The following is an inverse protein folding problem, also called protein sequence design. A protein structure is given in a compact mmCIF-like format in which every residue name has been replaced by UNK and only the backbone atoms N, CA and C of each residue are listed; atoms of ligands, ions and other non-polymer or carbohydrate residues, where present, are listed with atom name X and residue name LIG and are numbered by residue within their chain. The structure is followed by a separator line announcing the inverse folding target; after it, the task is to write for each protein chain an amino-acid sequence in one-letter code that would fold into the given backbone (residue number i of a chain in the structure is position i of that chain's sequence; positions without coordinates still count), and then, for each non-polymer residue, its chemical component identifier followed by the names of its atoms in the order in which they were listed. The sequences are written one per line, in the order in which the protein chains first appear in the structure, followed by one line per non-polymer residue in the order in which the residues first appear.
data_IF_302931598012
#
_entry.id   IF_302931598012
#
_cell.length_a   1.000
_cell.length_b   1.000
_cell.length_c   1.000
_cell.angle_alpha   90.00
_cell.angle_beta   90.00
_cell.angle_gamma   90.00
#
_symmetry.space_group_name_H-M   'P 1'
#
loop_
_entity.id
_entity.type
_entity.pdbx_description
1 polymer ?
#
# COMPACT_ATOMS: atom_id res chain seq x y z
N UNK A 1 -15.86 -0.83 -25.75
CA UNK A 1 -15.00 -1.99 -25.20
C UNK A 1 -13.18 -1.71 -25.83
N UNK A 2 -12.91 -1.83 -26.62
CA UNK A 2 -11.74 -2.08 -27.29
C UNK A 2 -10.94 -0.86 -26.56
N UNK A 3 -11.35 0.42 -27.25
CA UNK A 3 -11.15 2.17 -26.45
C UNK A 3 -10.97 2.14 -25.14
N UNK A 4 -11.89 2.03 -24.35
CA UNK A 4 -11.65 1.71 -23.18
C UNK A 4 -10.46 1.31 -22.29
N UNK A 5 -9.44 0.24 -23.18
CA UNK A 5 -8.86 -0.39 -22.62
C UNK A 5 -7.65 0.34 -23.11
N UNK A 6 -7.44 0.60 -24.03
CA UNK A 6 -6.46 1.24 -24.84
C UNK A 6 -5.95 2.72 -23.77
N UNK A 7 -7.28 3.19 -23.53
CA UNK A 7 -7.66 4.58 -22.63
C UNK A 7 -6.89 4.12 -21.13
N UNK A 8 -7.00 3.09 -20.65
CA UNK A 8 -6.24 3.11 -19.52
C UNK A 8 -7.14 2.37 -18.18
N UNK A 9 -8.58 2.26 -18.99
CA UNK A 9 -9.89 1.59 -18.14
C UNK A 9 -9.65 0.34 -17.35
N UNK A 10 -9.47 0.00 -16.33
CA UNK A 10 -9.17 -1.52 -15.89
C UNK A 10 -10.58 -1.72 -14.45
N UNK A 11 -10.37 -3.06 -14.81
CA UNK A 11 -11.78 -3.37 -13.83
C UNK A 11 -11.92 -2.94 -11.98
N UNK A 12 -12.85 -2.77 -11.36
CA UNK A 12 -12.76 -2.52 -9.87
C UNK A 12 -12.47 -3.43 -9.53
N UNK A 13 -12.14 -3.77 -8.05
CA UNK A 13 -12.32 -4.26 -7.61
C UNK A 13 -13.39 -5.39 -7.42
N UNK A 14 -13.89 -6.11 -7.12
CA UNK A 14 -14.35 -6.99 -6.40
C UNK A 14 -15.01 -6.57 -5.27
N UNK A 15 -15.77 -6.51 -4.41
CA UNK A 15 -16.32 -6.85 -3.47
C UNK A 15 -15.61 -7.30 -2.57
N UNK A 16 -15.12 -7.12 -1.13
CA UNK A 16 -14.70 -7.87 -0.24
C UNK A 16 -12.85 -8.35 -0.59
N UNK A 17 -12.08 -7.88 -1.79
CA UNK A 17 -11.35 -8.48 -2.34
C UNK A 17 -10.10 -7.48 -1.70
N UNK A 18 -9.39 -8.65 -1.15
CA UNK A 18 -7.78 -8.28 -1.00
C UNK A 18 -7.22 -7.42 -1.73
N UNK A 19 -6.29 -6.09 -1.26
CA UNK A 19 -6.17 -5.36 -1.48
C UNK A 19 -4.81 -6.08 -2.81
N UNK A 20 -3.94 -7.11 -2.20
CA UNK A 20 -2.82 -7.61 -3.11
C UNK A 20 -3.31 -8.72 -3.85
N UNK A 21 -4.59 -8.94 -4.01
CA UNK A 21 -5.15 -9.83 -5.30
C UNK A 21 -5.63 -8.54 -6.14
N UNK A 22 -6.33 -7.37 -5.91
CA UNK A 22 -6.89 -6.90 -7.16
C UNK A 22 -5.12 -6.10 -7.61
N UNK A 23 -4.17 -5.71 -7.01
CA UNK A 23 -2.83 -5.27 -7.86
C UNK A 23 -2.38 -6.49 -8.11
N UNK A 24 -2.30 -7.50 -7.61
CA UNK A 24 -1.67 -8.81 -8.75
C UNK A 24 -2.61 -8.68 -10.29
N UNK A 25 -4.06 -8.67 -10.10
CA UNK A 25 -5.01 -8.34 -11.17
C UNK A 25 -4.60 -6.96 -12.03
N UNK A 26 -4.23 -5.90 -11.46
CA UNK A 26 -4.02 -4.74 -12.95
C UNK A 26 -2.30 -5.13 -13.18
N UNK A 27 -1.66 -5.34 -12.22
CA UNK A 27 -0.29 -6.02 -12.53
C UNK A 27 -0.50 -6.80 -13.75
N UNK A 28 -1.50 -7.84 -14.12
CA UNK A 28 -1.51 -8.44 -15.17
C UNK A 28 -2.13 -8.14 -15.80
N UNK A 29 -2.86 -6.78 -16.01
CA UNK A 29 -3.71 -5.97 -17.18
C UNK A 29 -2.77 -4.91 -17.46
N UNK A 30 -1.63 -4.85 -16.72
CA UNK A 30 -0.61 -3.19 -17.62
C UNK A 30 -0.53 -3.68 -19.39
N UNK A 31 -0.66 -2.35 -19.82
CA UNK A 31 -0.69 -2.34 -21.38
C UNK A 31 0.47 -3.30 -21.82
N UNK A 32 1.90 -2.85 -21.70
CA UNK A 32 2.61 -3.22 -22.35
C UNK A 32 2.95 -4.64 -21.99
N UNK A 33 3.20 -5.61 -22.44
CA UNK A 33 3.11 -7.18 -22.30
C UNK A 33 4.79 -7.20 -21.72
N UNK A 34 5.58 -6.76 -21.55
CA UNK A 34 6.94 -6.77 -20.92
C UNK A 34 6.96 -6.85 -19.66
N UNK A 35 5.49 -5.63 -19.30
CA UNK A 35 5.47 -4.98 -17.54
C UNK A 35 4.88 -6.22 -16.65
N UNK A 36 3.63 -7.33 -17.70
CA UNK A 36 2.99 -8.04 -17.03
C UNK A 36 4.14 -9.22 -16.25
N UNK A 37 3.56 -9.48 -14.90
CA UNK A 37 4.34 -10.92 -14.50
C UNK A 37 4.32 -11.66 -15.41
N UNK A 38 5.61 -12.94 -14.75
CA UNK A 38 5.42 -13.96 -15.39
C UNK A 38 4.40 -14.91 -14.28
N UNK A 39 4.21 -16.14 -15.31
CA UNK A 39 3.08 -17.25 -14.14
C UNK A 39 4.08 -17.38 -13.20
N UNK A 40 5.49 -17.83 -13.30
CA UNK A 40 6.01 -18.07 -12.20
C UNK A 40 6.63 -17.09 -11.28
N UNK A 41 5.69 -15.79 -11.09
CA UNK A 41 6.04 -15.01 -10.23
C UNK A 41 4.47 -14.98 -9.99
N UNK A 42 3.90 -14.79 -10.58
CA UNK A 42 2.36 -15.05 -10.07
C UNK A 42 2.25 -15.97 -9.15
N UNK A 43 2.50 -17.21 -9.69
CA UNK A 43 2.27 -18.72 -8.41
C UNK A 43 3.43 -18.01 -7.47
N UNK A 44 4.07 -17.82 -6.97
CA UNK A 44 5.24 -17.50 -5.85
C UNK A 44 4.70 -16.40 -5.46
N UNK A 45 3.77 -15.53 -5.84
CA UNK A 45 2.89 -14.46 -5.03
C UNK A 45 1.78 -15.12 -4.26
N UNK A 46 0.92 -15.43 -4.57
CA UNK A 46 -0.11 -16.00 -4.46
C UNK A 46 0.20 -17.35 -3.59
N UNK A 47 1.13 -17.97 -3.67
CA UNK A 47 1.79 -18.93 -2.39
C UNK A 47 2.18 -18.23 -1.07
N UNK A 48 3.07 -17.48 -1.62
CA UNK A 48 3.46 -16.31 -0.10
C UNK A 48 1.53 -15.70 0.52
N UNK A 49 0.74 -15.38 -0.15
CA UNK A 49 -0.35 -14.81 0.43
C UNK A 49 -1.25 -15.93 1.38
N UNK A 50 -1.22 -16.94 0.33
CA UNK A 50 -1.43 -18.63 0.83
C UNK A 50 -1.10 -19.15 2.29
N UNK A 51 0.28 -18.69 2.55
CA UNK A 51 1.08 -18.98 3.30
C UNK A 51 0.76 -18.04 4.74
N UNK A 52 0.50 -17.01 4.35
CA UNK A 52 0.75 -16.00 5.57
C UNK A 52 -1.14 -15.36 5.25
N UNK A 53 -1.92 -15.54 5.68
CA UNK A 53 -3.18 -14.94 5.45
C UNK A 53 -3.62 -13.90 5.74
N UNK A 54 -2.23 -13.46 7.07
CA UNK A 54 -2.85 -12.16 7.64
C UNK A 54 -2.14 -11.01 6.72
N UNK A 55 -1.53 -11.45 5.34
CA UNK A 55 -1.58 -10.36 4.22
C UNK A 55 -2.59 -9.81 3.35
N UNK A 56 -4.23 -11.05 3.69
CA UNK A 56 -5.07 -10.45 2.96
C UNK A 56 -6.14 -9.29 3.63
N UNK A 57 -6.07 -8.55 4.57
CA UNK A 57 -6.54 -7.97 5.36
C UNK A 57 -6.67 -6.28 5.31
N UNK A 58 -5.34 -6.11 4.36
CA UNK A 58 -5.61 -4.63 3.53
C UNK A 58 -7.07 -5.14 2.47
N UNK A 59 -8.22 -3.99 2.15
CA UNK A 59 -9.14 -4.35 1.49
C UNK A 59 -8.74 -3.43 0.64
N UNK A 60 -9.57 -3.13 -1.23
CA UNK A 60 -8.96 -2.09 -2.02
C UNK A 60 -9.42 -1.05 -2.04
N UNK A 61 -10.42 -0.71 -1.02
CA UNK A 61 -11.39 0.64 -1.03
C UNK A 61 -11.01 1.30 -0.08
N UNK A 62 -9.83 0.86 0.71
CA UNK A 62 -8.87 2.17 1.30
C UNK A 62 -7.73 2.30 0.57
N UNK A 63 -7.95 2.20 -0.62
CA UNK A 63 -6.46 3.31 -1.39
C UNK A 63 -6.84 3.89 -2.30
N UNK A 64 -8.54 3.73 -2.49
CA UNK A 64 -9.05 4.92 -3.35
C UNK A 64 -9.38 6.76 -2.87
N UNK A 65 -9.39 6.51 -1.52
CA UNK A 65 -9.59 7.66 -0.73
C UNK A 65 -8.46 8.54 -0.68
N UNK A 66 -7.56 7.93 -0.83
CA UNK A 66 -5.68 9.08 -0.90
C UNK A 66 -5.49 9.08 -1.71
N UNK A 67 -5.91 9.01 -3.14
CA UNK A 67 -5.78 9.60 -4.68
C UNK A 67 -6.37 10.56 -5.71
N UNK A 68 -7.66 10.75 -4.95
CA UNK A 68 -8.90 11.61 -5.79
C UNK A 68 -9.14 12.69 -5.07
N UNK A 69 -8.98 13.99 -5.55
CA UNK A 69 -9.50 15.04 -5.62
C UNK A 69 -10.31 15.26 -4.17
N UNK A 70 -9.97 16.08 -3.68
CA UNK A 70 -10.75 17.56 -3.02
C UNK A 70 -11.65 18.53 -3.89
N UNK A 71 -12.86 17.55 -4.47
CA UNK A 71 -13.76 18.90 -4.46
C UNK A 71 -14.90 18.95 -3.28
N UNK A 72 -14.52 19.83 -2.74
CA UNK A 72 -15.29 20.17 -1.43
C UNK A 72 -16.18 21.01 -2.14
N UNK A 73 -17.45 20.76 -2.14
CA UNK A 73 -19.25 21.41 -2.13
C UNK A 73 -19.48 21.49 -0.48
N UNK A 74 -19.18 22.30 0.09
CA UNK A 74 -19.79 22.49 0.92
C UNK A 74 -21.35 23.54 0.51
N UNK A 75 -22.77 22.42 0.82
CA UNK A 75 -23.66 23.12 -0.08
C UNK A 75 -23.84 24.91 1.89
N UNK A 76 -24.63 25.98 1.47
CA UNK A 76 -24.92 26.71 2.64
C UNK A 76 -23.82 27.31 2.66
N UNK A 77 -23.54 29.00 1.93
CA UNK A 77 -24.03 29.77 2.08
C UNK A 77 -23.51 31.54 1.19
N UNK A 78 -24.86 31.80 1.09
CA UNK A 78 -24.13 32.80 -0.26
C UNK A 78 -23.82 34.34 0.46
N UNK A 79 -22.74 34.57 -0.26
CA UNK A 79 -22.29 36.12 -0.94
C UNK A 79 -20.67 36.47 -1.56
N UNK A 80 -21.06 37.22 -2.73
CA UNK A 80 -20.19 37.79 -3.68
C UNK A 80 -18.46 37.73 -3.45
N UNK A 81 -17.92 37.32 -4.94
CA UNK A 81 -17.36 38.24 -5.09
C UNK A 81 -16.50 38.02 -6.68
N UNK A 82 -17.24 38.04 -8.13
CA UNK A 82 -16.10 38.06 -9.01
C UNK A 82 -14.68 38.85 -9.40
N UNK A 83 -14.33 37.60 -10.03
CA UNK A 83 -13.55 38.45 -11.05
C UNK A 83 -12.29 37.30 -11.71
N UNK A 84 -12.53 37.24 -13.04
CA UNK A 84 -11.31 36.81 -14.02
C UNK A 84 -10.72 35.48 -13.59
N UNK A 85 -11.31 34.69 -15.08
CA UNK A 85 -10.58 33.82 -15.98
C UNK A 85 -9.50 34.27 -16.75
N UNK A 86 -8.36 33.83 -16.41
CA UNK A 86 -7.14 33.77 -17.22
C UNK A 86 -6.40 32.41 -17.46
N UNK A 87 -6.52 31.82 -18.75
CA UNK A 87 -6.40 30.74 -18.92
C UNK A 87 -4.49 30.48 -19.23
N UNK A 88 -4.28 29.51 -18.37
CA UNK A 88 -2.46 29.17 -18.93
C UNK A 88 -2.47 27.68 -18.94
N UNK A 89 -2.38 26.92 -20.66
CA UNK A 89 -2.21 26.15 -21.01
C UNK A 89 -0.52 25.49 -19.88
N UNK A 90 -0.77 24.10 -19.29
CA UNK A 90 0.55 23.25 -19.29
C UNK A 90 -0.21 21.84 -19.05
N UNK A 91 0.37 21.03 -19.53
CA UNK A 91 0.46 19.35 -19.86
C UNK A 91 -0.16 18.25 -18.91
N UNK A 92 -1.46 18.17 -19.25
CA UNK A 92 -1.71 16.67 -17.98
C UNK A 92 -0.27 15.59 -18.60
N UNK A 93 -0.48 15.44 -17.33
CA UNK A 93 0.62 13.97 -17.25
C UNK A 93 -0.14 13.13 -15.87
N UNK A 94 -0.75 12.48 -16.25
CA UNK A 94 -1.64 11.87 -14.97
C UNK A 94 -0.10 10.53 -14.25
N UNK A 95 -0.23 11.35 -12.87
CA UNK A 95 0.71 11.06 -12.43
C UNK A 95 0.96 9.50 -12.08
N UNK A 96 2.05 9.11 -11.85
CA UNK A 96 2.65 7.96 -11.10
C UNK A 96 2.07 8.02 -10.02
N UNK A 97 0.95 7.08 -9.78
CA UNK A 97 0.48 6.64 -8.00
C UNK A 97 1.50 6.08 -7.67
N UNK A 98 2.34 6.75 -6.31
CA UNK A 98 3.20 6.01 -5.38
C UNK A 98 3.20 4.41 -4.86
N UNK A 99 4.01 4.09 -5.94
CA UNK A 99 4.30 2.31 -5.66
C UNK A 99 4.16 2.06 -3.94
N UNK A 100 3.40 2.04 -3.36
CA UNK A 100 3.06 1.64 -2.11
C UNK A 100 3.65 0.00 -2.35
N UNK A 101 5.11 -0.43 -1.73
CA UNK A 101 5.28 -2.05 -1.98
C UNK A 101 4.46 -2.38 -0.84
N UNK A 102 3.77 -3.62 -1.45
CA UNK A 102 2.68 -3.91 -0.37
C UNK A 102 3.34 -5.15 -0.21
N UNK A 103 4.06 -5.15 1.15
CA UNK A 103 4.82 -6.37 1.28
C UNK A 103 3.91 -7.55 1.86
N UNK A 104 4.54 -8.69 1.32
CA UNK A 104 3.69 -9.79 1.24
C UNK A 104 4.19 -10.26 2.53
N UNK A 105 5.72 -10.00 3.08
CA UNK A 105 5.93 -10.68 4.24
C UNK A 105 7.01 -10.14 4.74
N UNK A 106 6.92 -10.18 6.18
CA UNK A 106 8.02 -8.81 7.64
C UNK A 106 9.44 -9.32 6.86
N UNK A 107 9.69 -10.34 5.97
CA UNK A 107 11.10 -10.59 5.00
C UNK A 107 11.44 -9.18 4.05
N UNK A 108 10.15 -9.03 3.37
CA UNK A 108 10.09 -8.10 2.04
C UNK A 108 10.09 -6.67 2.49
N UNK A 109 9.30 -6.31 3.42
CA UNK A 109 9.23 -5.27 4.38
C UNK A 109 10.31 -4.93 4.91
N UNK A 110 11.25 -5.94 5.49
CA UNK A 110 12.75 -5.85 6.02
C UNK A 110 13.56 -5.25 4.82
N UNK A 111 13.34 -6.32 3.75
CA UNK A 111 14.87 -5.59 2.73
C UNK A 111 14.43 -4.29 2.16
N UNK A 112 12.88 -3.74 1.79
CA UNK A 112 12.52 -2.59 1.53
C UNK A 112 13.16 -1.26 2.37
N UNK A 113 13.76 -1.26 3.98
CA UNK A 113 14.02 -0.51 4.39
C UNK A 113 15.67 -0.88 4.32
N UNK A 114 16.09 -1.64 3.81
CA UNK A 114 17.36 -2.04 3.94
C UNK A 114 17.80 -2.56 5.47
N UNK A 115 16.75 -3.53 6.00
CA UNK A 115 17.63 -4.06 7.39
C UNK A 115 17.11 -5.28 7.04
N UNK A 116 17.04 -6.02 5.65
CA UNK A 116 17.26 -7.52 5.79
C UNK A 116 17.90 -8.45 6.27
N UNK A 117 18.84 -8.01 6.79
CA UNK A 117 19.84 -8.67 7.21
C UNK A 117 19.51 -9.06 9.27
N UNK A 118 18.21 -8.80 9.23
CA UNK A 118 18.09 -8.99 10.40
C UNK A 118 16.29 -9.97 10.38
N UNK A 119 16.33 -10.54 9.19
CA UNK A 119 14.98 -11.20 8.84
C UNK A 119 14.77 -12.61 10.02
N UNK A 120 16.15 -13.18 10.24
CA UNK A 120 16.36 -14.67 10.79
C UNK A 120 16.02 -13.92 12.50
N UNK A 121 16.67 -12.88 12.72
CA UNK A 121 16.27 -12.09 14.08
C UNK A 121 14.73 -12.26 14.90
N UNK A 122 14.02 -12.08 13.30
CA UNK A 122 12.36 -11.62 13.28
C UNK A 122 11.97 -12.77 13.61
N UNK A 123 12.30 -13.35 12.62
CA UNK A 123 11.31 -15.05 12.89
C UNK A 123 11.82 -16.05 13.81
N UNK A 124 12.90 -15.48 14.51
CA UNK A 124 13.71 -16.96 15.61
C UNK A 124 12.92 -15.98 16.94
N UNK A 125 12.53 -14.79 16.88
CA UNK A 125 11.49 -14.40 17.70
C UNK A 125 9.91 -14.17 17.46
N UNK A 126 9.63 -15.19 16.96
CA UNK A 126 8.30 -15.71 16.56
C UNK A 126 7.28 -13.97 15.78
N UNK A 127 8.47 -12.73 15.53
CA UNK A 127 7.70 -11.91 14.62
C UNK A 127 7.26 -11.92 13.16
N UNK A 128 6.35 -12.56 12.89
CA UNK A 128 6.34 -13.65 11.16
C UNK A 128 5.14 -12.40 10.60
N UNK A 129 4.07 -11.71 11.70
CA UNK A 129 2.97 -10.96 10.99
C UNK A 129 3.30 -9.69 11.43
N UNK A 130 2.92 -9.05 10.30
CA UNK A 130 2.45 -6.92 10.15
C UNK A 130 1.62 -7.05 11.73
N UNK A 131 0.55 -7.44 11.93
CA UNK A 131 -0.15 -7.07 13.58
C UNK A 131 1.10 -7.82 14.69
N UNK A 132 1.73 -8.45 14.61
CA UNK A 132 3.10 -8.68 15.82
C UNK A 132 3.78 -7.44 15.73
N UNK A 133 4.45 -7.32 14.52
CA UNK A 133 5.42 -6.24 13.92
C UNK A 133 4.69 -4.76 14.72
N UNK A 134 3.47 -4.37 13.84
CA UNK A 134 2.68 -3.68 14.85
C UNK A 134 2.68 -3.05 16.18
N UNK A 135 3.14 -4.16 16.66
CA UNK A 135 2.62 -3.89 18.29
C UNK A 135 4.23 -3.35 18.70
N UNK A 136 5.37 -3.31 18.27
CA UNK A 136 6.60 -4.02 18.38
C UNK A 136 6.96 -2.43 19.15
N UNK A 137 7.85 -2.21 20.10
CA UNK A 137 8.58 -1.53 20.85
C UNK A 137 9.55 -1.54 20.64
N UNK A 138 10.89 -0.01 20.91
CA UNK A 138 12.14 -0.10 20.58
C UNK A 138 12.76 -0.84 21.63
N UNK A 139 12.38 -1.78 22.77
CA UNK A 139 13.25 -2.71 23.11
C UNK A 139 13.00 -3.83 23.32
N UNK A 140 12.03 -4.01 22.32
CA UNK A 140 11.36 -5.42 21.21
C UNK A 140 12.18 -5.67 20.46
N UNK A 141 12.91 -4.23 19.49
CA UNK A 141 13.35 -4.38 18.88
C UNK A 141 14.99 -4.47 19.39
N UNK A 142 15.40 -3.99 20.40
CA UNK A 142 16.87 -4.34 20.63
C UNK A 142 16.94 -5.85 21.32
N UNK A 143 15.82 -6.08 22.12
CA UNK A 143 15.66 -7.82 22.60
C UNK A 143 15.97 -9.03 21.44
N UNK A 144 15.45 -8.16 20.32
CA UNK A 144 15.96 -9.18 19.12
C UNK A 144 17.04 -9.13 19.08
N UNK A 145 18.23 -8.82 19.01
CA UNK A 145 19.52 -8.37 18.60
C UNK A 145 19.70 -7.36 17.28
N UNK A 146 18.89 -6.16 17.28
CA UNK A 146 19.41 -5.01 16.65
C UNK A 146 19.79 -3.80 17.48
N UNK A 147 21.40 -3.85 17.65
CA UNK A 147 21.79 -3.11 18.61
C UNK A 147 21.95 -1.70 17.53
N UNK A 148 22.31 -1.91 16.62
CA UNK A 148 22.68 -0.61 16.26
C UNK A 148 21.35 0.78 16.18
N UNK A 149 22.00 1.78 17.03
CA UNK A 149 20.56 2.85 17.26
C UNK A 149 19.94 2.92 15.91
N UNK A 150 20.94 3.30 14.84
CA UNK A 150 19.89 3.91 13.34
C UNK A 150 19.41 2.99 12.80
N UNK A 151 19.93 1.83 13.26
CA UNK A 151 18.94 0.30 12.12
C UNK A 151 17.91 0.46 13.13
N UNK A 152 17.71 0.87 14.79
CA UNK A 152 16.66 0.86 15.59
C UNK A 152 15.45 1.77 15.26
N UNK A 153 16.27 3.12 15.00
CA UNK A 153 15.20 4.22 14.41
C UNK A 153 14.66 3.50 13.24
N UNK A 154 15.58 3.31 12.41
CA UNK A 154 14.94 2.90 10.85
C UNK A 154 13.59 2.19 10.66
N UNK A 155 13.83 0.78 11.38
CA UNK A 155 12.94 0.12 11.60
C UNK A 155 11.52 0.30 12.55
N UNK A 156 11.89 1.28 13.63
CA UNK A 156 10.68 1.79 14.40
C UNK A 156 10.08 3.14 13.45
N UNK A 157 10.79 3.84 12.62
CA UNK A 157 9.70 4.50 12.08
C UNK A 157 8.66 4.23 10.72
N UNK A 158 9.49 2.87 10.45
CA UNK A 158 8.91 2.35 9.33
C UNK A 158 7.40 1.03 9.88
N UNK A 159 7.94 0.87 11.08
CA UNK A 159 6.57 0.59 12.16
C UNK A 159 5.63 1.74 12.46
N UNK A 160 6.02 3.09 12.71
CA UNK A 160 4.80 4.00 12.55
C UNK A 160 4.16 4.41 11.53
N UNK A 161 4.73 4.24 10.34
CA UNK A 161 3.66 4.11 8.77
C UNK A 161 3.13 2.83 8.85
N UNK A 162 3.29 1.86 9.19
CA UNK A 162 2.92 0.68 8.94
C UNK A 162 1.14 0.74 10.17
N UNK A 163 1.70 1.09 11.19
CA UNK A 163 0.55 1.67 12.43
C UNK A 163 -0.45 2.58 11.79
N UNK A 164 -0.07 3.46 11.48
CA UNK A 164 -0.62 4.32 10.30
C UNK A 164 -1.89 4.10 9.46
N UNK A 165 -1.06 2.73 8.66
CA UNK A 165 -1.77 2.21 7.70
C UNK A 165 -3.03 1.45 8.63
N UNK A 166 -2.60 0.81 9.33
CA UNK A 166 -3.38 -0.35 9.56
C UNK A 166 -4.67 0.24 10.45
N UNK A 167 -4.46 1.20 11.43
CA UNK A 167 -5.23 2.09 12.11
C UNK A 167 -6.87 2.68 11.32
N UNK A 168 -6.46 3.46 10.11
CA UNK A 168 -7.03 3.74 9.23
C UNK A 168 -8.33 2.66 8.76
N UNK A 169 -7.73 1.75 9.35
CA UNK A 169 -9.00 0.42 8.22
C UNK A 169 -9.42 0.04 9.93
N UNK A 170 -9.21 0.41 10.64
CA UNK A 170 -10.05 -0.23 12.58
C UNK A 170 -11.02 1.16 12.17
N UNK A 171 -10.83 2.58 11.78
CA UNK A 171 -12.26 3.11 12.38
C UNK A 171 -13.17 2.98 11.42
N UNK A 172 -13.18 3.02 10.45
CA UNK A 172 -14.16 2.55 8.93
C UNK A 172 -15.22 1.10 9.18
N UNK A 173 -14.62 0.32 10.21
CA UNK A 173 -15.41 -0.71 10.18
C UNK A 173 -16.71 -0.47 10.70
N UNK A 174 -17.10 0.43 11.69
CA UNK A 174 -18.75 0.51 11.98
C UNK A 174 -18.95 2.17 11.66
N UNK A 175 -19.94 1.98 10.42
CA UNK A 175 -20.72 2.77 10.09
C UNK A 175 -21.20 2.83 8.99
#
# INVERSE_FOLDING_TARGET
VILSIEEGYRLPAPMGCPASLHQLMLHCWQKERNHRPKFTDIVSFLDKLIRNPSALHTLVEDILVINGLHSQCPSTELSNCSMAVEAGRLSESPGEVPEYPLFVTVGDWLDSIKMGQYKNNFMAAGFTTFELISRMNIDDIRRIGVILIGHQRRIVSSIQTLRLHMMHIQEKGFH
#
